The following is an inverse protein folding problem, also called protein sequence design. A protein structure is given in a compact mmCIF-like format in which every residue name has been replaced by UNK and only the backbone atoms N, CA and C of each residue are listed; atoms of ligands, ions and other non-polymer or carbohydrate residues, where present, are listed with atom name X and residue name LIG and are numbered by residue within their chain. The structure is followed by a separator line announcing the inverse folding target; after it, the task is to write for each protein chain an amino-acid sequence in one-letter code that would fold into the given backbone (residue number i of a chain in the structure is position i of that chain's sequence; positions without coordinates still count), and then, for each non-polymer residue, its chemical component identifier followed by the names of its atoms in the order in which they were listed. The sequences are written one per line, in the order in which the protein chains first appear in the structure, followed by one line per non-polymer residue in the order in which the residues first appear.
data_IF_652115346711
#
_entry.id   IF_652115346711
#
_cell.length_a   1.000
_cell.length_b   1.000
_cell.length_c   1.000
_cell.angle_alpha   90.00
_cell.angle_beta   90.00
_cell.angle_gamma   90.00
#
_symmetry.space_group_name_H-M   'P 1'
#
loop_
_entity.id
_entity.type
_entity.pdbx_description
1 polymer ?
#
# COMPACT_ATOMS: atom_id res chain seq x y z
N UNK A 1 -10.48 -17.92 -5.08
CA UNK A 1 -9.34 -17.68 -4.19
C UNK A 1 -9.51 -17.76 -2.82
N UNK A 2 -8.66 -17.97 -2.03
CA UNK A 2 -8.77 -18.26 -0.46
C UNK A 2 -8.43 -17.16 -0.14
N UNK A 3 -8.95 -16.02 0.81
CA UNK A 3 -8.56 -14.66 1.56
C UNK A 3 -7.43 -14.62 2.50
N UNK A 4 -7.02 -13.69 3.22
CA UNK A 4 -5.98 -13.85 3.70
C UNK A 4 -6.37 -14.39 5.11
N UNK A 5 -7.64 -14.58 5.59
CA UNK A 5 -8.60 -15.39 6.77
C UNK A 5 -8.89 -16.87 6.60
N UNK A 6 -8.60 -17.81 5.21
CA UNK A 6 -8.85 -19.19 4.75
C UNK A 6 -10.22 -19.02 4.58
N UNK A 7 -11.14 -17.53 4.02
CA UNK A 7 -12.62 -18.02 3.59
C UNK A 7 -12.42 -17.98 1.77
N UNK A 8 -12.55 -19.00 1.16
CA UNK A 8 -13.28 -18.90 0.15
C UNK A 8 -14.06 -17.38 -0.65
N UNK A 9 -13.62 -16.93 -1.27
CA UNK A 9 -13.88 -15.91 -2.05
C UNK A 9 -13.81 -15.63 -3.60
N UNK A 10 -14.39 -14.42 -4.73
CA UNK A 10 -13.78 -14.34 -5.81
C UNK A 10 -13.26 -13.08 -5.33
N UNK A 11 -12.06 -13.17 -6.86
CA UNK A 11 -11.00 -11.92 -6.72
C UNK A 11 -11.79 -10.46 -6.71
N UNK A 12 -13.05 -10.84 -7.38
CA UNK A 12 -13.77 -9.69 -7.41
C UNK A 12 -14.14 -8.58 -5.67
N UNK A 13 -14.60 -9.60 -5.61
CA UNK A 13 -15.11 -9.41 -3.76
C UNK A 13 -14.11 -9.03 -2.87
N UNK A 14 -12.74 -10.04 -3.30
CA UNK A 14 -11.25 -9.42 -2.55
C UNK A 14 -11.41 -8.32 -2.76
N UNK A 15 -11.22 -7.59 -3.91
CA UNK A 15 -10.58 -6.39 -4.63
C UNK A 15 -11.88 -5.57 -3.96
N UNK A 16 -13.05 -5.22 -4.57
CA UNK A 16 -13.98 -4.23 -3.89
C UNK A 16 -14.61 -4.40 -2.50
N UNK A 17 -15.18 -5.17 -2.11
CA UNK A 17 -15.61 -5.53 -0.57
C UNK A 17 -15.02 -5.57 0.82
N UNK A 18 -13.17 -5.83 0.01
CA UNK A 18 -12.33 -6.81 1.53
C UNK A 18 -11.45 -5.47 1.03
N UNK A 19 -11.15 -4.83 0.23
CA UNK A 19 -10.10 -4.50 0.03
C UNK A 19 -10.20 -2.66 -0.36
N UNK A 20 -11.51 -2.59 -1.18
CA UNK A 20 -11.98 -1.16 -1.24
C UNK A 20 -11.39 -0.53 -3.09
N UNK A 21 -11.13 -1.26 -3.62
CA UNK A 21 -10.10 -0.73 -5.04
C UNK A 21 -11.49 -0.27 -6.09
N UNK A 22 -11.77 0.75 -5.76
CA UNK A 22 -12.28 1.42 -6.37
C UNK A 22 -12.01 2.68 -7.39
N UNK A 23 -11.14 2.34 -7.84
CA UNK A 23 -9.79 3.34 -8.39
C UNK A 23 -8.22 2.72 -9.03
N UNK A 24 -8.01 2.33 -10.59
CA UNK A 24 -6.99 1.58 -11.22
C UNK A 24 -5.37 2.67 -11.26
N UNK A 25 -4.33 1.96 -10.90
CA UNK A 25 -3.73 1.09 -10.16
C UNK A 25 -4.00 1.50 -8.76
N UNK A 26 -4.04 0.17 -7.62
CA UNK A 26 -4.42 0.06 -6.32
C UNK A 26 -2.63 -0.81 -6.05
N UNK A 27 -2.00 -0.41 -5.36
CA UNK A 27 -0.77 -0.86 -4.91
C UNK A 27 -1.20 -0.82 -2.97
N UNK A 28 -0.56 -1.96 -2.64
CA UNK A 28 -1.01 -2.58 -1.53
C UNK A 28 0.00 -3.26 -0.69
N UNK A 29 0.55 -2.98 0.59
CA UNK A 29 1.65 -3.41 1.39
C UNK A 29 0.92 -4.61 2.22
N UNK A 30 0.68 -5.88 2.57
CA UNK A 30 0.43 -6.65 3.63
C UNK A 30 1.56 -7.49 4.50
N UNK A 31 1.03 -7.45 5.85
CA UNK A 31 1.67 -8.25 6.59
C UNK A 31 1.77 -10.01 6.46
N UNK A 32 2.16 -11.01 7.28
CA UNK A 32 2.16 -11.94 7.32
C UNK A 32 0.45 -12.95 7.63
N UNK A 33 -0.54 -11.75 7.96
CA UNK A 33 -1.40 -11.75 8.31
C UNK A 33 -2.50 -11.44 7.82
N UNK A 34 -2.19 -11.05 6.62
CA UNK A 34 -3.23 -10.22 5.67
C UNK A 34 -3.37 -8.99 6.13
N UNK A 35 -2.77 -8.08 7.26
CA UNK A 35 -3.44 -6.43 7.95
C UNK A 35 -2.49 -5.48 6.86
N UNK A 36 -2.98 -4.53 6.00
CA UNK A 36 -2.56 -3.81 5.27
C UNK A 36 -1.55 -2.64 6.34
N UNK A 37 -0.56 -2.93 5.72
CA UNK A 37 0.59 -2.12 6.51
C UNK A 37 0.53 -0.64 5.21
N UNK A 38 0.75 -0.83 3.98
CA UNK A 38 0.48 0.42 3.46
C UNK A 38 -0.84 0.24 2.13
N UNK A 39 -1.37 1.80 1.59
CA UNK A 39 -2.45 1.66 0.78
C UNK A 39 -2.03 3.10 0.08
N UNK A 40 -2.10 2.85 -1.33
CA UNK A 40 -1.91 3.78 -2.47
C UNK A 40 -2.75 3.61 -3.89
N UNK A 41 -3.40 4.58 -3.61
CA UNK A 41 -4.45 4.74 -4.77
C UNK A 41 -3.93 5.44 -6.02
N UNK A 42 -3.51 5.26 -7.34
CA UNK A 42 -2.99 5.93 -8.26
C UNK A 42 -1.54 5.42 -8.46
N UNK A 43 -1.24 5.82 -9.58
CA UNK A 43 0.46 5.81 -10.38
C UNK A 43 0.90 5.97 -9.99
N UNK A 44 2.27 5.31 -9.53
CA UNK A 44 4.26 5.72 -9.27
C UNK A 44 5.10 5.77 -9.99
N UNK A 45 5.56 6.64 -10.40
CA UNK A 45 6.91 6.05 -11.44
C UNK A 45 7.76 5.29 -10.60
N UNK A 46 8.99 4.78 -11.40
CA UNK A 46 9.79 4.19 -10.01
C UNK A 46 10.49 4.77 -9.01
N UNK A 47 11.06 5.63 -8.65
CA UNK A 47 11.85 6.50 -8.10
C UNK A 47 10.23 6.66 -6.77
N UNK A 48 9.34 6.92 -6.93
CA UNK A 48 8.39 6.98 -5.92
C UNK A 48 7.63 5.56 -5.32
N UNK A 49 8.04 4.39 -6.39
CA UNK A 49 7.44 3.43 -6.11
C UNK A 49 8.37 2.49 -4.97
N UNK A 50 9.78 2.81 -5.25
CA UNK A 50 11.09 2.36 -4.51
C UNK A 50 10.97 2.97 -3.33
N UNK A 51 10.62 4.31 -3.02
CA UNK A 51 10.71 5.11 -1.87
C UNK A 51 8.95 4.56 -0.99
N UNK A 52 8.32 4.17 -1.87
CA UNK A 52 7.08 3.41 -0.98
C UNK A 52 7.51 2.13 -0.24
N UNK A 53 8.21 1.37 -1.10
CA UNK A 53 8.97 0.16 -0.26
C UNK A 53 9.71 0.41 0.34
N UNK A 54 10.43 1.81 0.73
CA UNK A 54 11.69 2.23 1.63
C UNK A 54 10.44 2.57 3.19
N UNK A 55 9.36 2.86 2.69
CA UNK A 55 8.50 3.57 3.91
C UNK A 55 7.93 2.74 4.30
N UNK A 56 7.39 1.38 4.24
CA UNK A 56 6.86 0.28 4.54
C UNK A 56 8.28 -0.48 5.51
N UNK A 57 9.35 -0.82 4.63
CA UNK A 57 10.29 -1.08 5.20
C UNK A 57 11.37 -0.42 6.74
N UNK A 58 10.72 0.35 6.42
CA UNK A 58 11.43 1.78 7.70
C UNK A 58 10.24 1.66 8.66
N UNK A 59 8.99 1.09 8.30
CA UNK A 59 8.14 1.24 9.54
C UNK A 59 7.53 2.89 9.83
N UNK A 60 7.53 3.73 8.84
CA UNK A 60 6.98 4.86 8.63
C UNK A 60 5.80 4.89 8.12
N UNK A 61 5.00 4.16 7.96
CA UNK A 61 3.70 4.10 8.22
C UNK A 61 2.99 3.85 9.45
N UNK A 62 3.77 3.25 10.45
CA UNK A 62 2.99 4.01 11.74
C UNK A 62 3.06 5.22 12.38
N UNK A 63 3.92 6.04 11.76
CA UNK A 63 3.84 7.31 12.17
C UNK A 63 3.44 8.10 11.24
N UNK A 64 3.02 8.00 10.18
CA UNK A 64 2.63 9.16 8.94
C UNK A 64 2.34 8.12 7.67
N UNK A 65 1.55 9.52 6.98
CA UNK A 65 1.24 8.75 5.50
C UNK A 65 1.97 9.04 4.58
N UNK A 66 1.81 8.16 3.50
CA UNK A 66 3.17 8.09 2.51
C UNK A 66 3.33 9.76 1.77
N UNK A 67 2.00 10.30 1.44
CA UNK A 67 2.22 11.66 0.82
C UNK A 67 3.09 12.48 1.70
N UNK A 68 3.04 12.35 3.04
CA UNK A 68 3.86 13.70 3.80
C UNK A 68 5.11 13.43 4.04
N UNK A 69 5.47 11.80 3.49
CA UNK A 69 6.77 11.17 4.05
C UNK A 69 7.21 11.62 2.68
N UNK A 70 6.91 11.06 1.57
CA UNK A 70 7.36 11.53 0.37
C UNK A 70 7.92 12.79 0.16
N UNK A 71 6.94 13.96 0.47
CA UNK A 71 7.48 15.56 0.48
C UNK A 71 8.42 15.78 2.04
N UNK A 72 8.64 14.97 2.61
CA UNK A 72 9.77 15.71 3.37
C UNK A 72 10.87 14.88 2.91
N UNK A 73 11.25 13.44 2.39
CA UNK A 73 12.25 12.79 1.35
C UNK A 73 12.71 13.74 1.01
N UNK A 74 11.80 14.36 -0.23
CA UNK A 74 12.03 15.52 -1.81
C UNK A 74 12.56 16.68 -0.82
N UNK A 75 12.50 17.01 0.27
CA UNK A 75 13.15 18.51 1.10
C UNK A 75 14.39 18.27 1.65
N UNK A 76 14.45 16.72 2.25
CA UNK A 76 16.09 16.12 2.47
C UNK A 76 17.40 16.23 1.90
N UNK A 77 16.62 15.71 0.22
CA UNK A 77 17.27 15.42 -0.70
C UNK A 77 17.81 17.01 -1.35
N UNK A 78 17.73 17.90 -1.32
CA UNK A 78 17.39 18.84 -1.61
C UNK A 78 18.70 20.02 -1.07
#
# INVERSE_FOLDING_TARGET
MINFVGKQTTQRRFATEEHNVFATPVLVFFDLKGKILAYRTGFLNQSDFLLFGKFVKDKEYLKTNFIRYKRQYKRQSK
#
